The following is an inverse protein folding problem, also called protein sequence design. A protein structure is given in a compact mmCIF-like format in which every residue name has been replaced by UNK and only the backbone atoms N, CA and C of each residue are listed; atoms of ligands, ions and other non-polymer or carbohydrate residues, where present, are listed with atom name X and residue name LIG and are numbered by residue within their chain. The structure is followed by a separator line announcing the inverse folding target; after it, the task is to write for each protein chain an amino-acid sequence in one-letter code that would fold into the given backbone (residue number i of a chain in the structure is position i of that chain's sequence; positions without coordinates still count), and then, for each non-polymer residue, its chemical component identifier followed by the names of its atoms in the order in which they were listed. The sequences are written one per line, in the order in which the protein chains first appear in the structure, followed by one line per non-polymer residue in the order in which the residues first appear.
data_IF_364943186015
#
_entry.id   IF_364943186015
#
_cell.length_a   1.000
_cell.length_b   1.000
_cell.length_c   1.000
_cell.angle_alpha   90.00
_cell.angle_beta   90.00
_cell.angle_gamma   90.00
#
_symmetry.space_group_name_H-M   'P 1'
#
loop_
_entity.id
_entity.type
_entity.pdbx_description
1 polymer ?
#
# COMPACT_ATOMS: atom_id res chain seq x y z
N UNK A 1 -0.16 14.47 -5.96
CA UNK A 1 -1.16 14.44 -5.30
C UNK A 1 -0.45 14.69 -3.77
N UNK A 2 -1.18 15.88 -2.90
CA UNK A 2 -0.82 15.87 -1.31
C UNK A 2 -1.56 15.18 -0.50
N UNK A 3 -0.69 14.74 0.69
CA UNK A 3 -1.35 14.36 1.90
C UNK A 3 -2.68 13.95 2.23
N UNK A 4 -3.34 15.80 2.22
CA UNK A 4 -4.90 16.10 2.63
C UNK A 4 -5.44 15.57 1.39
N UNK A 5 -5.20 15.72 -0.15
CA UNK A 5 -6.40 15.27 -1.08
C UNK A 5 -5.93 13.32 -0.89
N UNK A 6 -5.23 12.85 -0.37
CA UNK A 6 -4.94 11.59 0.17
C UNK A 6 -5.61 10.87 1.21
N UNK A 7 -5.52 11.74 1.92
CA UNK A 7 -6.43 11.03 3.14
C UNK A 7 -8.08 11.18 2.90
N UNK A 8 -8.28 12.30 2.27
CA UNK A 8 -10.32 12.21 1.89
C UNK A 8 -10.61 11.34 0.56
N UNK A 9 -9.29 10.68 -0.05
CA UNK A 9 -9.71 9.22 -0.82
C UNK A 9 -9.35 8.05 -0.26
N UNK A 10 -8.62 8.14 0.87
CA UNK A 10 -8.54 6.92 1.67
C UNK A 10 -10.01 6.90 2.48
N UNK A 11 -10.63 7.87 2.66
CA UNK A 11 -11.96 7.95 3.64
C UNK A 11 -12.90 7.38 2.53
N UNK A 12 -13.23 8.00 1.64
CA UNK A 12 -14.17 7.06 0.45
C UNK A 12 -13.87 5.54 0.96
N UNK A 13 -12.38 4.98 1.06
CA UNK A 13 -12.90 3.43 1.23
C UNK A 13 -13.23 2.69 2.66
N UNK A 14 -13.95 3.73 3.27
CA UNK A 14 -13.97 3.32 4.78
C UNK A 14 -15.34 2.09 4.79
N UNK A 15 -15.17 0.91 5.31
CA UNK A 15 -16.31 -0.20 5.17
C UNK A 15 -16.02 -1.26 4.39
N UNK A 16 -15.20 -1.19 3.02
CA UNK A 16 -14.47 -2.03 2.28
C UNK A 16 -13.82 -2.45 2.47
N UNK A 17 -14.38 -4.43 1.87
CA UNK A 17 -13.36 -5.04 2.01
C UNK A 17 -12.07 -5.25 1.26
N UNK A 18 -10.85 -5.07 1.21
CA UNK A 18 -10.10 -5.20 0.40
C UNK A 18 -9.25 -6.71 1.05
N UNK A 19 -8.62 -6.92 -0.78
CA UNK A 19 -7.31 -8.43 -0.75
C UNK A 19 -5.75 -7.97 -0.55
N UNK A 20 -5.30 -8.81 0.03
CA UNK A 20 -3.72 -8.50 -0.08
C UNK A 20 -3.33 -8.81 -1.21
N UNK A 21 -1.83 -8.38 -1.82
CA UNK A 21 -1.65 -8.52 -3.18
C UNK A 21 -1.61 -9.78 -3.29
N UNK A 22 -0.98 -10.70 -2.68
CA UNK A 22 -1.32 -12.22 -3.00
C UNK A 22 -2.72 -12.92 -3.31
N UNK A 23 -4.17 -12.46 -2.88
CA UNK A 23 -4.87 -12.13 -2.73
C UNK A 23 -6.11 -14.00 -1.79
N UNK A 24 -4.78 -14.03 -0.60
CA UNK A 24 -5.16 -15.01 -0.25
C UNK A 24 -5.58 -14.24 1.49
N UNK A 25 -5.08 -13.20 1.62
CA UNK A 25 -6.06 -12.72 3.03
C UNK A 25 -7.01 -11.10 2.49
N UNK A 26 -7.78 -11.11 3.21
CA UNK A 26 -8.57 -10.31 3.28
C UNK A 26 -8.89 -9.36 4.59
N UNK A 27 -8.97 -8.19 4.09
CA UNK A 27 -9.45 -6.79 5.50
C UNK A 27 -9.89 -5.82 4.97
N UNK A 28 -11.00 -5.49 6.07
CA UNK A 28 -11.42 -4.22 6.46
C UNK A 28 -10.98 -2.45 6.14
N UNK A 29 -11.17 -1.93 5.39
CA UNK A 29 -10.90 -0.18 6.18
C UNK A 29 -11.64 -0.21 7.33
N UNK A 30 -11.36 0.47 8.20
CA UNK A 30 -12.44 0.31 9.36
C UNK A 30 -12.14 1.77 10.02
N UNK A 31 -11.44 2.64 9.87
CA UNK A 31 -11.08 4.16 10.32
C UNK A 31 -9.95 4.91 9.87
N UNK A 32 -10.32 6.06 9.94
CA UNK A 32 -9.32 7.19 9.35
C UNK A 32 -9.67 8.37 10.02
N UNK A 33 -8.30 8.48 10.91
CA UNK A 33 -8.06 9.17 12.17
C UNK A 33 -6.37 9.53 11.95
N UNK A 34 -6.41 10.95 12.66
CA UNK A 34 -4.57 11.11 12.87
C UNK A 34 -3.80 11.55 11.67
N UNK A 35 -3.72 11.32 10.49
CA UNK A 35 -3.27 10.92 9.40
C UNK A 35 -2.57 9.91 9.63
N UNK A 36 -3.40 8.49 9.97
CA UNK A 36 -3.66 7.13 9.63
C UNK A 36 -4.79 6.39 9.15
N UNK A 37 -4.49 5.11 8.09
CA UNK A 37 -5.58 4.56 7.60
C UNK A 37 -5.26 3.06 9.02
N UNK A 38 -6.69 2.58 9.64
CA UNK A 38 -6.78 1.28 10.02
C UNK A 38 -7.46 0.55 9.40
N UNK A 39 -6.84 -0.23 9.60
CA UNK A 39 -7.38 -1.51 8.84
C UNK A 39 -7.47 -3.01 9.65
N UNK A 40 -8.40 -3.76 9.25
CA UNK A 40 -8.95 -4.74 10.30
C UNK A 40 -8.29 -6.15 9.70
N UNK A 41 -7.79 -6.89 10.36
CA UNK A 41 -7.63 -7.92 9.59
C UNK A 41 -8.75 -9.42 9.65
N UNK A 42 -8.72 -10.42 8.62
CA UNK A 42 -9.42 -11.57 9.51
C UNK A 42 -9.50 -12.19 10.46
N UNK A 43 -8.45 -11.69 11.40
CA UNK A 43 -8.28 -12.14 12.23
C UNK A 43 -8.58 -11.13 13.71
N UNK A 44 -9.36 -9.99 13.13
CA UNK A 44 -9.97 -8.87 13.89
C UNK A 44 -8.51 -8.46 14.56
N UNK A 45 -7.40 -8.31 13.91
CA UNK A 45 -5.97 -7.22 14.45
C UNK A 45 -6.26 -6.19 13.83
N UNK A 46 -5.92 -5.45 14.36
CA UNK A 46 -5.89 -4.05 13.86
C UNK A 46 -4.51 -3.35 13.48
N UNK A 47 -4.42 -3.04 11.99
CA UNK A 47 -3.24 -2.64 11.57
C UNK A 47 -3.16 -1.00 11.12
N UNK A 48 -2.32 -0.32 11.73
CA UNK A 48 -2.23 1.09 11.71
C UNK A 48 -1.13 1.36 10.60
N UNK A 49 -2.16 2.14 9.32
CA UNK A 49 -0.78 2.76 8.22
C UNK A 49 -1.02 4.03 7.91
N UNK A 50 0.48 4.37 8.28
CA UNK A 50 0.33 6.33 7.86
C UNK A 50 -0.03 6.51 6.40
N UNK A 51 -0.61 8.22 6.14
CA UNK A 51 -0.47 8.40 5.06
C UNK A 51 0.43 8.90 5.02
N UNK A 52 1.58 9.19 5.53
CA UNK A 52 2.87 9.64 5.27
C UNK A 52 3.74 8.55 4.46
N UNK A 53 3.26 7.29 5.13
CA UNK A 53 4.31 6.04 4.41
C UNK A 53 3.35 5.43 3.57
N UNK A 54 2.33 5.43 3.08
CA UNK A 54 1.63 5.80 1.98
C UNK A 54 1.85 6.34 0.40
N UNK A 55 2.50 7.77 1.77
CA UNK A 55 2.49 8.83 0.35
C UNK A 55 4.23 9.02 -0.56
N UNK A 56 4.85 8.40 1.10
CA UNK A 56 6.39 7.53 0.57
C UNK A 56 6.39 6.43 -0.35
N UNK A 57 5.54 5.24 -0.65
CA UNK A 57 5.23 3.71 -1.48
C UNK A 57 5.15 5.29 -2.55
N UNK A 58 4.16 6.02 -3.05
CA UNK A 58 3.90 6.65 -4.42
C UNK A 58 5.22 7.42 -4.96
N UNK A 59 5.90 8.11 -3.48
CA UNK A 59 6.73 8.70 -3.90
C UNK A 59 7.96 8.08 -4.30
N UNK A 60 8.12 7.05 -3.99
CA UNK A 60 9.33 6.01 -4.47
C UNK A 60 8.96 5.53 -6.32
N UNK A 61 8.04 5.09 -5.95
CA UNK A 61 7.70 5.00 -7.34
C UNK A 61 7.83 5.93 -8.82
N UNK A 62 7.14 6.65 -8.21
CA UNK A 62 7.65 8.10 -9.17
C UNK A 62 9.02 8.22 -9.51
N UNK A 63 9.52 8.17 -8.35
CA UNK A 63 10.77 9.14 -8.45
C UNK A 63 11.66 7.88 -9.39
N UNK A 64 11.48 6.75 -9.21
CA UNK A 64 12.37 5.19 -9.87
C UNK A 64 11.66 4.99 -10.91
N UNK A 65 10.73 5.73 -11.52
CA UNK A 65 9.98 5.77 -13.13
C UNK A 65 9.41 4.48 -13.28
N UNK A 66 9.12 4.04 -11.95
CA UNK A 66 8.17 2.39 -11.90
C UNK A 66 6.49 2.95 -12.55
N UNK A 67 6.85 2.28 -13.90
CA UNK A 67 5.58 2.43 -14.56
C UNK A 67 5.03 0.85 -15.21
N UNK A 68 4.12 0.51 -16.07
CA UNK A 68 3.59 -0.44 -16.31
C UNK A 68 4.90 -1.36 -16.80
N UNK A 69 5.81 -0.71 -17.87
CA UNK A 69 6.66 -1.47 -18.73
C UNK A 69 7.67 -1.24 -17.54
N UNK A 70 8.10 -0.74 -16.38
CA UNK A 70 9.44 -1.40 -15.49
C UNK A 70 8.78 -1.42 -14.06
N UNK A 71 7.61 -2.46 -13.99
CA UNK A 71 6.87 -2.31 -12.64
C UNK A 71 8.08 -2.43 -11.10
N UNK A 72 7.80 -2.03 -10.24
CA UNK A 72 8.64 -2.49 -9.32
C UNK A 72 8.19 -4.07 -8.58
N UNK A 73 9.20 -4.43 -8.02
CA UNK A 73 9.24 -5.76 -6.86
C UNK A 73 8.23 -5.20 -5.25
N UNK A 74 7.63 -5.95 -5.42
CA UNK A 74 6.68 -5.64 -3.96
C UNK A 74 7.98 -6.20 -2.48
N UNK A 75 8.34 -7.28 -2.72
CA UNK A 75 9.50 -7.94 -1.77
C UNK A 75 9.36 -7.60 -0.33
N UNK A 76 7.88 -8.17 -0.15
CA UNK A 76 7.42 -7.66 1.02
C UNK A 76 7.87 -8.39 2.28
N UNK A 77 8.47 -8.07 3.39
CA UNK A 77 9.35 -8.71 4.34
C UNK A 77 9.09 -7.85 5.56
N UNK A 78 9.24 -9.23 6.71
CA UNK A 78 8.94 -8.69 8.17
C UNK A 78 10.74 -8.29 8.93
N UNK A 79 11.45 -9.60 8.71
CA UNK A 79 13.05 -8.71 8.61
C UNK A 79 13.48 -7.51 7.83
N UNK A 80 14.09 -6.79 8.03
CA UNK A 80 14.44 -5.53 7.43
C UNK A 80 15.48 -5.62 6.55
N UNK A 81 16.56 -6.31 6.94
CA UNK A 81 17.68 -7.05 6.01
C UNK A 81 17.00 -7.51 4.64
N UNK A 82 16.10 -8.19 4.63
CA UNK A 82 15.08 -8.84 3.27
C UNK A 82 13.82 -8.14 2.93
N UNK A 83 13.59 -6.87 3.61
CA UNK A 83 12.58 -5.49 3.18
C UNK A 83 12.90 -5.37 1.72
N UNK A 84 12.12 -4.93 0.71
CA UNK A 84 12.14 -4.60 -0.06
C UNK A 84 12.10 -3.10 -0.56
N UNK A 85 11.94 -2.47 -1.18
CA UNK A 85 12.21 -0.79 -1.23
C UNK A 85 10.65 -0.15 -0.77
N UNK A 86 9.98 -0.93 -1.96
CA UNK A 86 8.54 -0.12 -1.13
C UNK A 86 8.09 -0.77 0.24
N UNK A 87 8.70 -2.30 0.58
CA UNK A 87 8.74 -2.33 2.46
C UNK A 87 8.60 -1.49 3.01
N UNK A 88 10.45 -1.23 2.80
CA UNK A 88 10.85 0.26 3.27
C UNK A 88 10.32 1.34 3.10
N UNK A 89 9.99 1.74 2.40
CA UNK A 89 9.26 3.18 1.92
C UNK A 89 8.12 3.04 2.88
N UNK A 90 6.71 2.20 2.87
CA UNK A 90 5.64 1.88 3.88
C UNK A 90 6.34 1.62 5.21
N UNK A 91 7.22 1.67 5.37
CA UNK A 91 8.06 1.14 7.11
C UNK A 91 7.77 2.63 7.92
N UNK A 92 7.27 2.52 9.13
CA UNK A 92 7.85 4.15 10.25
C UNK A 92 8.59 3.54 11.07
N UNK A 93 10.02 3.35 11.21
CA UNK A 93 10.71 3.19 11.86
C UNK A 93 10.68 1.59 11.87
N UNK A 94 11.20 1.06 12.84
CA UNK A 94 11.29 -0.52 13.46
C UNK A 94 9.85 -1.29 13.30
N UNK A 95 9.04 -0.43 12.69
CA UNK A 95 7.24 -1.15 12.26
C UNK A 95 7.29 -2.65 11.57
N UNK A 96 6.38 -3.26 12.06
CA UNK A 96 5.91 -4.42 10.88
C UNK A 96 5.39 -4.18 9.45
N UNK A 97 5.48 -4.88 8.20
CA UNK A 97 5.76 -4.67 7.47
C UNK A 97 4.17 -4.08 6.65
N UNK A 98 4.13 -2.96 6.49
CA UNK A 98 3.08 -2.35 6.12
C UNK A 98 2.08 -2.48 4.63
N UNK A 99 3.16 -2.79 3.80
CA UNK A 99 3.24 -2.90 2.35
C UNK A 99 2.04 -3.67 1.46
N UNK A 100 1.33 -4.81 2.43
CA UNK A 100 1.00 -5.49 2.14
C UNK A 100 -0.75 -5.36 2.49
N UNK A 101 -1.03 -4.11 3.16
CA UNK A 101 -2.53 -3.21 3.10
C UNK A 101 -1.85 -1.76 2.39
N UNK A 102 -0.75 -1.58 2.21
CA UNK A 102 -0.71 -0.38 1.14
C UNK A 102 -1.59 0.00 -0.44
N UNK A 103 -0.60 -1.61 -0.89
CA UNK A 103 -0.64 -1.37 -2.33
C UNK A 103 -1.84 -1.65 -2.81
N UNK A 104 -2.89 -2.51 -1.73
CA UNK A 104 -4.09 -2.41 -2.34
C UNK A 104 -4.81 -1.64 -2.29
N UNK A 105 -4.93 -0.80 -1.25
CA UNK A 105 -5.86 0.78 -1.16
C UNK A 105 -4.99 1.32 -2.46
N UNK A 106 -3.99 1.71 -2.48
CA UNK A 106 -3.34 2.42 -3.93
C UNK A 106 -4.05 1.83 -4.92
N UNK A 107 -4.57 0.92 -5.08
CA UNK A 107 -4.87 0.14 -6.39
C UNK A 107 -6.68 0.54 -5.98
N UNK A 108 -7.00 0.36 -5.51
CA UNK A 108 -8.36 0.61 -4.99
C UNK A 108 -8.60 2.34 -5.35
N UNK A 109 -7.83 2.92 -5.45
CA UNK A 109 -7.66 4.21 -5.77
C UNK A 109 -7.36 4.63 -7.36
N UNK A 110 -6.82 3.70 -7.79
CA UNK A 110 -7.09 3.75 -9.39
C UNK A 110 -5.58 4.22 -9.65
N UNK A 111 -4.24 4.43 -8.51
CA UNK A 111 -3.16 4.98 -8.06
C UNK A 111 -1.90 4.26 -8.49
N UNK A 112 -1.98 2.30 -8.42
CA UNK A 112 -1.11 1.58 -8.48
C UNK A 112 -1.82 0.74 -9.09
N UNK A 113 -1.21 -0.46 -10.28
CA UNK A 113 -1.66 -1.41 -10.72
C UNK A 113 -0.89 -2.63 -10.64
N UNK A 114 -0.94 -4.00 -10.35
CA UNK A 114 -0.20 -5.13 -10.31
C UNK A 114 0.26 -5.82 -11.52
N UNK A 115 1.12 -6.35 -11.33
CA UNK A 115 2.04 -7.50 -12.46
C UNK A 115 0.65 -8.90 -12.05
N UNK A 116 -0.15 -9.30 -12.77
CA UNK A 116 -0.82 -10.20 -12.16
C UNK A 116 -1.01 -11.56 -12.95
N UNK A 117 0.17 -11.52 -13.78
CA UNK A 117 0.48 -12.83 -14.64
C UNK A 117 0.53 -14.04 -14.19
N UNK A 118 0.78 -13.92 -12.80
CA UNK A 118 0.42 -15.32 -11.78
C UNK A 118 0.47 -15.02 -10.28
N UNK A 119 1.38 -13.93 -9.96
CA UNK A 119 0.89 -13.18 -8.40
C UNK A 119 1.20 -12.11 -8.48
N UNK A 120 0.44 -11.36 -7.60
CA UNK A 120 0.81 -9.67 -7.44
C UNK A 120 2.45 -9.51 -7.26
N UNK A 121 3.44 -10.24 -7.65
CA UNK A 121 4.62 -10.07 -7.49
C UNK A 121 5.25 -8.70 -7.61
N UNK A 122 5.00 -7.86 -8.32
CA UNK A 122 4.88 -6.54 -8.69
C UNK A 122 4.55 -5.39 -8.80
N UNK A 123 4.15 -4.06 -8.65
CA UNK A 123 3.53 -3.15 -8.88
C UNK A 123 3.79 -2.08 -9.45
N UNK A 124 3.08 -1.08 -10.04
CA UNK A 124 3.29 0.12 -10.97
C UNK A 124 2.40 0.98 -10.96
N UNK A 125 3.29 2.57 -11.19
CA UNK A 125 1.87 3.50 -11.21
C UNK A 125 1.10 3.12 -12.40
N UNK A 126 0.03 3.38 -12.35
CA UNK A 126 -1.17 3.63 -13.37
C UNK A 126 -1.23 4.47 -14.18
N UNK A 127 -0.97 5.98 -13.58
CA UNK A 127 -1.31 7.03 -14.12
C UNK A 127 0.53 7.87 -13.70
N UNK A 128 1.31 8.14 -14.43
CA UNK A 128 2.32 8.91 -14.57
C UNK A 128 1.40 10.58 -14.95
N UNK A 129 0.78 10.91 -13.76
CA UNK A 129 0.14 12.55 -13.86
C UNK A 129 1.96 13.26 -14.69
#
# INVERSE_FOLDING_TARGET
MSQMHLMAKLGELRGETLRTPSGRKSFIVSRLENGRVTVTTSNESEVHVSVTGIQAVLDYLARHGHGREHPCPVKSSNPIADAGPLCLAAREGKSQRKITYVLPLLERLGLVGFDRSARATAVFLVNRA
#
